data_IF_632984170225
#
_entry.id   IF_632984170225
#
_cell.length_a   1.000
_cell.length_b   1.000
_cell.length_c   1.000
_cell.angle_alpha   90.00
_cell.angle_beta   90.00
_cell.angle_gamma   90.00
#
_symmetry.space_group_name_H-M   'P 1'
#
loop_
_entity.id
_entity.type
_entity.pdbx_description
1 polymer ?
#
# COMPACT_ATOMS: atom_id res chain seq x y z
N UNK A 1 -26.67 9.87 3.34
CA UNK A 1 -25.74 9.92 4.52
C UNK A 1 -25.02 11.08 5.09
N UNK A 2 -25.26 11.77 5.61
CA UNK A 2 -24.87 12.65 6.54
C UNK A 2 -24.17 12.49 7.78
N UNK A 3 -23.21 12.88 8.18
CA UNK A 3 -22.49 12.94 9.63
C UNK A 3 -22.06 13.99 10.34
N UNK A 4 -22.28 14.66 10.99
CA UNK A 4 -21.80 15.40 12.32
C UNK A 4 -21.30 15.41 13.67
N UNK A 5 -20.53 16.38 14.13
CA UNK A 5 -19.76 16.26 15.56
C UNK A 5 -18.82 15.71 15.00
N UNK A 6 -18.16 16.05 13.95
CA UNK A 6 -16.90 15.46 13.90
C UNK A 6 -15.70 16.34 14.10
N UNK A 7 -14.78 16.22 15.14
CA UNK A 7 -13.89 17.27 15.97
C UNK A 7 -12.64 17.32 14.89
N UNK A 8 -12.18 16.80 14.16
CA UNK A 8 -11.59 16.90 13.16
C UNK A 8 -11.78 16.00 11.16
N UNK A 9 -11.70 16.74 10.58
CA UNK A 9 -11.94 15.95 9.14
C UNK A 9 -10.83 16.41 8.27
N UNK A 10 -10.08 15.14 8.05
CA UNK A 10 -9.75 14.92 6.94
C UNK A 10 -9.60 15.07 5.54
N UNK A 11 -9.37 16.00 4.95
CA UNK A 11 -9.87 15.51 3.33
C UNK A 11 -8.87 15.63 2.76
N UNK A 12 -7.74 16.02 2.28
CA UNK A 12 -6.48 15.79 1.29
C UNK A 12 -7.17 17.07 0.08
N UNK A 13 -8.23 17.90 0.16
CA UNK A 13 -8.76 18.86 -0.30
C UNK A 13 -7.72 20.01 0.04
N UNK A 14 -6.83 20.36 -1.24
CA UNK A 14 -5.85 20.96 -1.68
C UNK A 14 -6.59 22.49 -1.45
N UNK A 15 -7.90 22.55 -2.21
CA UNK A 15 -9.13 23.80 -2.73
C UNK A 15 -9.26 24.20 -1.17
N UNK A 16 -9.69 23.67 -0.42
CA UNK A 16 -9.92 24.32 0.75
C UNK A 16 -8.47 25.37 1.91
N UNK A 17 -7.47 25.41 0.84
CA UNK A 17 -6.08 26.12 1.52
C UNK A 17 -5.99 26.13 2.50
N UNK A 18 -6.15 24.62 3.13
CA UNK A 18 -5.94 24.81 4.60
C UNK A 18 -4.74 22.89 5.03
N UNK A 19 -3.74 23.59 4.13
CA UNK A 19 -2.48 23.30 3.99
C UNK A 19 -2.74 21.32 3.52
N UNK A 20 -1.89 20.65 3.49
CA UNK A 20 -2.10 19.25 2.40
C UNK A 20 -3.09 18.44 2.61
N UNK A 21 -3.39 18.55 3.83
CA UNK A 21 -4.35 17.43 4.43
C UNK A 21 -5.64 18.13 4.87
N UNK A 22 -6.00 19.68 4.65
CA UNK A 22 -7.10 20.24 4.50
C UNK A 22 -7.91 20.26 5.56
N UNK A 23 -7.39 20.19 6.80
CA UNK A 23 -7.93 19.67 8.19
C UNK A 23 -9.21 20.75 8.20
N UNK A 24 -10.66 20.35 8.58
CA UNK A 24 -11.87 21.06 9.12
C UNK A 24 -12.16 20.60 10.31
N UNK A 25 -12.12 21.76 11.22
CA UNK A 25 -12.36 21.65 12.52
C UNK A 25 -14.07 22.08 12.69
N UNK A 26 -14.52 20.76 13.77
CA UNK A 26 -16.02 21.33 13.82
C UNK A 26 -16.77 20.99 12.43
N UNK A 27 -16.50 19.70 11.86
CA UNK A 27 -16.71 19.40 10.50
C UNK A 27 -18.32 18.69 10.54
N UNK A 28 -18.42 18.62 9.34
CA UNK A 28 -20.08 17.46 9.32
C UNK A 28 -19.50 16.97 7.62
N UNK A 29 -19.92 15.65 7.02
CA UNK A 29 -19.76 14.64 6.12
C UNK A 29 -20.89 14.54 5.26
N UNK A 30 -21.03 14.72 3.80
CA UNK A 30 -21.85 14.50 3.39
C UNK A 30 -21.93 13.70 2.34
N UNK A 31 -22.36 11.84 2.22
CA UNK A 31 -22.46 11.15 0.86
C UNK A 31 -23.47 10.87 0.49
N UNK A 32 -23.50 11.42 -0.84
CA UNK A 32 -24.66 11.54 -1.65
C UNK A 32 -25.08 9.94 -1.98
N UNK A 33 -25.95 9.87 -2.92
CA UNK A 33 -26.92 8.62 -3.28
C UNK A 33 -26.03 7.88 -4.48
N UNK A 34 -24.74 8.88 -4.94
CA UNK A 34 -24.00 7.98 -6.20
C UNK A 34 -22.94 7.59 -5.45
N UNK A 35 -22.90 7.02 -3.89
CA UNK A 35 -21.77 6.93 -2.84
C UNK A 35 -20.71 7.81 -3.23
N UNK A 36 -20.58 8.88 -3.23
CA UNK A 36 -19.57 10.29 -3.49
C UNK A 36 -20.05 10.99 -2.14
N UNK A 37 -18.92 11.84 -2.19
CA UNK A 37 -18.86 12.79 -1.31
C UNK A 37 -19.22 14.04 -1.68
N UNK A 38 -20.60 14.60 -1.26
CA UNK A 38 -21.41 15.59 -1.75
C UNK A 38 -21.21 17.02 -1.12
N UNK A 39 -20.70 16.79 0.45
CA UNK A 39 -20.54 18.17 1.24
C UNK A 39 -18.97 17.29 2.22
N UNK A 40 -17.92 18.20 2.14
CA UNK A 40 -16.77 18.07 3.05
C UNK A 40 -16.64 19.30 3.80
N UNK A 41 -17.15 19.96 4.98
CA UNK A 41 -16.44 21.33 5.75
C UNK A 41 -17.06 21.57 6.60
N UNK A 42 -17.22 22.70 6.96
CA UNK A 42 -17.51 22.88 8.57
C UNK A 42 -18.91 22.70 8.75
N UNK A 43 -19.33 22.44 9.89
CA UNK A 43 -20.38 21.71 10.71
C UNK A 43 -21.74 22.82 10.02
N UNK A 44 -21.75 24.34 10.66
CA UNK A 44 -22.05 25.25 10.70
C UNK A 44 -22.68 25.56 9.05
N UNK A 45 -21.99 25.46 8.05
CA UNK A 45 -22.26 25.44 6.78
C UNK A 45 -22.69 23.73 5.72
N UNK A 46 -23.42 23.19 6.91
CA UNK A 46 -24.01 21.56 6.20
C UNK A 46 -26.04 22.57 5.68
N UNK A 47 -26.17 21.60 4.82
CA UNK A 47 -27.14 22.12 3.99
C UNK A 47 -28.29 21.99 5.08
N UNK A 48 -29.41 22.44 5.07
CA UNK A 48 -30.70 22.45 5.90
C UNK A 48 -31.43 20.71 5.87
N UNK A 49 -31.22 20.12 4.87
CA UNK A 49 -31.89 18.95 4.38
C UNK A 49 -31.44 18.03 5.02
N UNK A 50 -29.87 18.27 5.52
CA UNK A 50 -29.25 16.95 6.25
C UNK A 50 -29.15 17.08 7.63
N UNK A 51 -29.76 18.58 8.35
CA UNK A 51 -29.55 18.43 9.85
C UNK A 51 -29.74 17.61 10.55
N UNK A 52 -31.13 17.15 9.93
CA UNK A 52 -32.08 16.45 11.30
C UNK A 52 -32.36 14.86 11.29
N UNK A 53 -31.06 14.41 9.88
CA UNK A 53 -30.81 13.10 9.82
C UNK A 53 -29.31 12.50 9.80
N UNK A 54 -28.16 13.79 10.45
CA UNK A 54 -27.28 13.47 10.33
C UNK A 54 -26.94 12.86 11.88
N UNK A 55 -26.34 11.85 11.67
CA UNK A 55 -25.18 10.90 12.98
C UNK A 55 -24.25 11.74 13.26
N UNK A 56 -24.63 12.01 14.61
CA UNK A 56 -23.46 12.41 15.52
C UNK A 56 -22.42 11.73 15.76
N UNK A 57 -21.12 12.19 15.57
CA UNK A 57 -19.60 11.21 15.93
C UNK A 57 -19.25 11.44 17.32
N UNK A 58 -20.33 12.36 18.03
CA UNK A 58 -19.79 12.41 19.51
C UNK A 58 -18.32 13.21 19.81
N UNK A 59 -17.24 14.00 18.43
CA UNK A 59 -16.37 14.44 18.74
C UNK A 59 -15.14 13.28 17.95
N UNK A 60 -15.65 12.33 17.37
CA UNK A 60 -14.59 11.17 16.32
C UNK A 60 -13.94 12.19 14.83
N UNK A 61 -12.76 11.70 14.92
CA UNK A 61 -12.25 12.61 13.91
C UNK A 61 -12.56 11.36 12.32
N UNK A 62 -12.99 11.60 11.54
CA UNK A 62 -12.74 11.31 9.96
C UNK A 62 -11.40 11.59 9.38
N UNK A 63 -10.83 10.61 8.57
CA UNK A 63 -9.67 10.77 7.42
C UNK A 63 -10.22 9.63 6.66
N UNK A 64 -9.65 9.99 5.41
CA UNK A 64 -10.14 9.18 4.10
C UNK A 64 -9.92 7.35 4.24
N UNK A 65 -10.56 6.85 3.72
CA UNK A 65 -9.58 5.58 3.96
C UNK A 65 -8.29 5.02 3.02
N UNK A 66 -7.59 4.24 4.27
CA UNK A 66 -6.23 4.11 3.66
C UNK A 66 -5.77 3.85 2.04
N UNK A 67 -4.84 3.71 1.45
CA UNK A 67 -4.94 3.42 0.23
C UNK A 67 -3.15 2.28 0.66
N UNK A 68 -3.53 1.15 0.83
CA UNK A 68 -2.43 0.41 1.02
C UNK A 68 -1.96 -0.43 0.15
N UNK A 69 -0.66 0.56 -0.79
CA UNK A 69 -0.41 0.42 -1.99
C UNK A 69 0.66 -1.07 -2.40
N UNK A 70 0.92 -1.62 -1.30
CA UNK A 70 1.77 -2.63 -1.65
C UNK A 70 1.43 -3.69 -0.51
N UNK A 71 1.48 -5.13 -1.04
CA UNK A 71 0.78 -5.97 -0.17
C UNK A 71 1.13 -7.37 -0.87
N UNK A 72 1.64 -8.29 -0.65
CA UNK A 72 1.69 -9.84 -0.96
C UNK A 72 0.71 -10.72 -0.17
N UNK A 73 -0.43 -10.25 -0.39
CA UNK A 73 -1.45 -11.16 0.70
C UNK A 73 -1.92 -12.80 -0.39
N UNK A 74 -1.19 -13.14 -1.05
CA UNK A 74 -1.77 -14.54 -1.79
C UNK A 74 -0.07 -15.16 -1.17
N UNK A 75 -0.57 -16.26 -0.18
CA UNK A 75 0.61 -17.18 0.01
C UNK A 75 0.23 -17.60 0.60
N UNK A 76 0.57 -19.39 0.99
CA UNK A 76 0.45 -20.44 1.45
C UNK A 76 1.55 -20.55 2.82
N UNK A 77 1.19 -20.66 4.28
CA UNK A 77 1.77 -20.97 5.45
C UNK A 77 1.92 -20.25 6.19
N UNK A 78 3.67 -19.89 6.68
CA UNK A 78 3.86 -19.04 7.65
C UNK A 78 5.59 -19.05 7.46
N UNK A 79 5.94 -18.08 8.09
CA UNK A 79 7.60 -17.79 8.66
C UNK A 79 7.72 -17.82 9.87
N UNK A 80 6.96 -17.73 11.13
CA UNK A 80 7.07 -17.84 12.40
C UNK A 80 8.46 -18.44 13.01
N UNK A 81 8.95 -19.70 12.41
CA UNK A 81 10.03 -20.22 12.88
C UNK A 81 11.07 -19.59 12.51
N UNK A 82 11.10 -19.31 11.28
CA UNK A 82 12.55 -18.52 10.86
C UNK A 82 12.63 -16.91 11.41
N UNK A 83 11.64 -16.58 12.02
CA UNK A 83 11.10 -14.96 12.46
C UNK A 83 11.93 -14.73 13.99
N UNK A 84 11.53 -16.15 15.02
CA UNK A 84 12.00 -16.86 15.92
C UNK A 84 13.77 -17.19 15.43
N UNK A 85 14.09 -17.74 14.74
CA UNK A 85 15.12 -17.75 14.64
C UNK A 85 16.44 -16.75 14.65
N UNK A 86 15.97 -15.79 13.45
CA UNK A 86 16.21 -14.30 13.30
C UNK A 86 16.57 -13.65 14.15
N UNK A 87 15.61 -13.59 15.00
CA UNK A 87 15.34 -12.55 16.33
C UNK A 87 16.53 -12.95 17.15
N UNK A 88 16.55 -14.48 17.63
CA UNK A 88 17.11 -15.10 18.61
C UNK A 88 18.63 -15.35 18.37
N UNK A 89 19.31 -14.64 17.12
CA UNK A 89 20.64 -14.73 16.62
C UNK A 89 20.81 -16.20 16.30
N UNK A 90 19.87 -17.14 15.77
CA UNK A 90 20.61 -18.27 15.16
C UNK A 90 21.12 -17.77 13.95
N UNK A 91 22.05 -18.47 13.47
CA UNK A 91 22.79 -18.86 11.64
C UNK A 91 21.88 -19.79 11.41
N UNK A 92 20.82 -18.68 10.65
CA UNK A 92 19.55 -19.82 10.16
C UNK A 92 19.88 -20.00 8.18
N UNK A 93 20.20 -21.24 8.04
CA UNK A 93 19.41 -20.95 6.74
C UNK A 93 18.42 -21.41 6.62
N UNK A 94 17.88 -20.46 6.41
CA UNK A 94 16.44 -20.35 6.32
C UNK A 94 16.18 -20.78 4.66
N UNK A 95 15.00 -21.77 4.18
CA UNK A 95 14.41 -21.57 3.00
C UNK A 95 13.99 -20.08 2.33
N UNK A 96 14.03 -19.16 3.31
CA UNK A 96 13.57 -17.55 2.94
C UNK A 96 12.26 -17.78 2.23
N UNK A 97 12.32 -17.01 1.19
CA UNK A 97 11.34 -17.20 0.13
C UNK A 97 10.86 -18.24 -0.38
N UNK A 98 11.79 -19.24 -0.47
CA UNK A 98 11.50 -20.15 -1.03
C UNK A 98 10.71 -21.08 -0.08
N UNK A 99 10.77 -20.80 1.31
CA UNK A 99 9.56 -21.92 2.03
C UNK A 99 8.16 -21.04 1.30
N UNK A 100 8.15 -20.38 1.49
CA UNK A 100 6.42 -19.52 1.16
C UNK A 100 6.58 -20.19 -0.53
N UNK A 101 7.45 -20.02 -1.67
CA UNK A 101 7.02 -20.39 -2.67
C UNK A 101 6.62 -21.84 -2.49
N UNK A 102 7.54 -22.86 -1.61
CA UNK A 102 6.74 -24.50 -1.88
C UNK A 102 5.59 -24.22 -1.18
N UNK A 103 5.42 -24.07 0.10
CA UNK A 103 4.02 -23.91 0.70
C UNK A 103 2.57 -23.03 -0.29
N UNK A 104 3.01 -21.71 -0.88
CA UNK A 104 2.23 -21.49 -1.88
C UNK A 104 1.66 -22.67 -2.91
N UNK A 105 3.06 -22.96 -3.53
CA UNK A 105 2.44 -23.91 -4.75
C UNK A 105 1.62 -25.45 -4.40
N UNK A 106 2.10 -25.78 -3.01
CA UNK A 106 1.31 -26.67 -1.99
C UNK A 106 -0.09 -26.62 -1.86
N UNK A 107 -0.22 -25.39 -1.58
CA UNK A 107 -1.50 -24.98 -1.00
C UNK A 107 -2.80 -24.80 -2.08
N UNK A 108 -4.11 -25.70 -2.07
CA UNK A 108 -5.38 -25.25 -2.66
C UNK A 108 -5.55 -24.54 -2.83
N UNK A 109 -6.41 -24.03 -4.02
CA UNK A 109 -6.99 -22.49 -4.25
C UNK A 109 -7.67 -21.94 -2.83
N UNK A 110 -8.44 -22.81 -2.13
CA UNK A 110 -9.81 -22.29 -1.23
C UNK A 110 -9.17 -21.89 -0.27
N UNK A 111 -7.89 -22.69 -0.02
CA UNK A 111 -6.86 -22.16 1.30
C UNK A 111 -6.54 -20.61 0.72
N UNK A 112 -5.98 -20.99 -0.32
CA UNK A 112 -5.47 -19.27 -0.63
C UNK A 112 -6.29 -18.17 -0.70
N UNK A 113 -7.64 -18.55 -0.98
CA UNK A 113 -8.65 -17.24 -0.92
C UNK A 113 -8.72 -17.18 0.35
N UNK A 114 -9.12 -18.36 1.58
CA UNK A 114 -9.51 -18.15 2.69
C UNK A 114 -8.30 -16.94 2.99
N UNK A 115 -7.02 -17.31 3.03
CA UNK A 115 -6.22 -16.71 4.15
C UNK A 115 -6.44 -14.94 3.19
N UNK A 116 -6.29 -15.06 2.22
CA UNK A 116 -6.08 -13.32 1.50
C UNK A 116 -7.56 -12.43 1.37
N UNK A 117 -8.66 -13.62 1.79
CA UNK A 117 -10.04 -12.69 2.46
C UNK A 117 -9.71 -12.75 4.03
N UNK A 118 -9.00 -13.34 4.68
CA UNK A 118 -9.08 -12.76 6.15
C UNK A 118 -7.81 -11.44 6.06
N UNK A 119 -6.76 -11.70 5.87
CA UNK A 119 -5.78 -10.28 5.73
C UNK A 119 -6.77 -9.33 5.12
N UNK A 120 -7.27 -9.06 3.94
CA UNK A 120 -7.75 -8.27 3.60
C UNK A 120 -8.80 -7.83 4.27
N UNK A 121 -9.82 -8.38 4.86
CA UNK A 121 -10.99 -8.35 6.01
C UNK A 121 -9.88 -7.44 7.28
N UNK A 122 -8.75 -8.26 7.72
CA UNK A 122 -8.17 -7.55 9.10
C UNK A 122 -7.65 -5.87 8.60
N UNK A 123 -7.14 -5.86 7.54
CA UNK A 123 -6.71 -4.43 6.95
C UNK A 123 -7.79 -3.78 6.91
N UNK A 124 -9.11 -4.03 6.28
CA UNK A 124 -10.32 -3.15 6.65
C UNK A 124 -10.82 -2.87 7.69
N UNK A 125 -10.64 -3.86 8.74
CA UNK A 125 -10.71 -3.43 10.28
C UNK A 125 -9.98 -2.72 10.85
N UNK A 126 -8.88 -2.32 10.44
CA UNK A 126 -7.60 -0.96 10.46
C UNK A 126 -7.67 0.06 10.05
N UNK A 127 -8.62 0.09 9.01
CA UNK A 127 -9.10 1.25 8.24
C UNK A 127 -8.90 1.32 6.58
N UNK A 128 -8.67 0.42 5.73
CA UNK A 128 -7.58 -0.01 4.22
C UNK A 128 -8.96 0.08 3.74
N UNK A 129 -9.46 0.70 3.09
CA UNK A 129 -10.32 0.85 2.08
C UNK A 129 -10.50 0.81 0.74
N UNK A 130 -9.11 0.42 0.19
CA UNK A 130 -8.23 0.12 -1.44
C UNK A 130 -7.05 -0.33 -0.68
N UNK A 131 -6.72 -1.75 -1.31
CA UNK A 131 -5.40 -2.32 -1.21
C UNK A 131 -4.78 -2.36 -2.24
N UNK A 132 -3.61 -2.85 -2.95
CA UNK A 132 -3.04 -3.57 -3.99
C UNK A 132 -2.34 -4.73 -3.28
N UNK A 133 -2.50 -5.99 -4.35
CA UNK A 133 -1.64 -7.33 -4.03
C UNK A 133 -0.91 -7.76 -4.88
N UNK A 134 0.46 -8.43 -4.76
CA UNK A 134 0.66 -8.94 -5.78
C UNK A 134 1.01 -10.20 -5.86
N UNK A 135 1.37 -10.85 -7.02
CA UNK A 135 1.73 -12.70 -6.93
C UNK A 135 2.96 -12.56 -6.78
N UNK A 136 4.20 -13.73 -7.07
CA UNK A 136 5.44 -13.56 -6.79
C UNK A 136 5.46 -15.10 -5.70
N UNK A 137 4.95 -15.78 -5.72
CA UNK A 137 5.10 -16.55 -4.51
C UNK A 137 4.87 -17.89 -5.45
N UNK A 138 4.65 -18.14 -6.51
CA UNK A 138 4.67 -18.95 -7.67
C UNK A 138 5.99 -19.33 -8.24
N UNK A 139 6.09 -18.38 -8.60
CA UNK A 139 7.52 -18.29 -9.69
C UNK A 139 7.16 -19.65 -10.93
N UNK A 140 6.08 -19.83 -11.53
CA UNK A 140 5.53 -20.52 -12.57
C UNK A 140 4.99 -20.12 -13.30
N UNK A 141 4.53 -20.25 -14.65
CA UNK A 141 3.16 -20.39 -15.36
C UNK A 141 1.82 -20.67 -14.55
N UNK A 142 2.01 -21.00 -14.32
CA UNK A 142 0.77 -21.93 -13.15
C UNK A 142 0.55 -21.26 -12.15
N UNK A 143 1.17 -21.36 -11.54
CA UNK A 143 1.25 -21.00 -9.88
C UNK A 143 1.14 -19.34 -9.88
N UNK A 144 1.55 -18.22 -10.92
CA UNK A 144 1.69 -17.03 -10.64
C UNK A 144 -0.04 -16.34 -11.24
N UNK A 145 -0.38 -17.60 -12.85
CA UNK A 145 -1.71 -17.40 -12.78
C UNK A 145 -2.62 -17.92 -11.77
N UNK A 146 -2.33 -18.58 -11.56
CA UNK A 146 -3.03 -19.02 -9.78
C UNK A 146 -3.48 -18.06 -8.40
N UNK A 147 -1.93 -17.61 -8.33
CA UNK A 147 -2.04 -16.36 -7.50
C UNK A 147 -2.77 -14.80 -8.21
N UNK A 148 -2.70 -15.08 -9.19
CA UNK A 148 -3.60 -13.13 -9.87
C UNK A 148 -4.83 -13.70 -9.91
N UNK A 149 -5.20 -15.05 -10.17
CA UNK A 149 -6.71 -15.48 -10.40
C UNK A 149 -7.30 -15.23 -8.28
N UNK A 150 -6.79 -15.78 -7.65
CA UNK A 150 -7.16 -15.55 -6.28
C UNK A 150 -7.16 -13.94 -5.67
N UNK A 151 -6.00 -13.43 -5.63
CA UNK A 151 -5.78 -11.96 -5.96
C UNK A 151 -7.65 -11.27 -6.38
N UNK A 152 -7.68 -11.24 -7.39
CA UNK A 152 -8.92 -10.59 -8.26
C UNK A 152 -10.23 -10.76 -7.29
N UNK A 153 -10.41 -12.21 -6.41
CA UNK A 153 -11.14 -12.07 -5.47
C UNK A 153 -11.02 -11.09 -4.24
N UNK A 154 -10.12 -10.37 -3.65
CA UNK A 154 -10.06 -9.28 -3.07
C UNK A 154 -9.71 -7.78 -3.26
N UNK A 155 -9.15 -7.97 -4.71
CA UNK A 155 -8.64 -6.60 -5.04
C UNK A 155 -8.81 -6.78 -6.89
N UNK A 156 -9.36 -5.33 -7.19
CA UNK A 156 -8.89 -4.85 -8.63
C UNK A 156 -7.93 -4.05 -9.41
N UNK A 157 -6.62 -3.97 -7.74
CA UNK A 157 -5.20 -3.95 -7.85
C UNK A 157 -4.42 -4.85 -7.70
N UNK A 158 -4.45 -5.73 -8.64
CA UNK A 158 -3.66 -7.19 -9.06
C UNK A 158 -2.33 -7.03 -9.59
N UNK A 159 -0.90 -6.79 -9.31
CA UNK A 159 0.17 -6.89 -9.43
C UNK A 159 0.86 -8.12 -9.57
N UNK A 160 1.03 -8.30 -11.29
CA UNK A 160 2.03 -9.39 -11.36
C UNK A 160 3.51 -9.26 -10.90
N UNK A 161 4.02 -10.36 -10.55
CA UNK A 161 5.19 -10.35 -9.66
C UNK A 161 6.16 -11.51 -9.68
N UNK A 162 6.36 -12.04 -10.82
CA UNK A 162 6.71 -13.33 -10.90
C UNK A 162 8.36 -12.84 -11.23
N UNK A 163 8.74 -11.92 -11.62
CA UNK A 163 10.09 -11.53 -10.65
C UNK A 163 10.34 -11.43 -9.61
N UNK A 164 10.48 -12.02 -8.58
CA UNK A 164 10.40 -11.91 -7.06
C UNK A 164 11.73 -12.30 -7.03
N UNK A 165 11.76 -13.49 -7.33
CA UNK A 165 13.36 -14.45 -7.16
C UNK A 165 13.13 -15.32 -8.32
N UNK A 166 14.27 -15.83 -8.80
CA UNK A 166 15.09 -16.80 -9.31
C UNK A 166 15.06 -17.68 -8.78
N UNK A 167 13.91 -19.04 -9.28
CA UNK A 167 13.55 -20.30 -9.09
C UNK A 167 15.42 -20.86 -8.81
N UNK A 168 15.66 -21.72 -7.88
CA UNK A 168 16.88 -22.50 -7.63
C UNK A 168 17.20 -23.47 -9.15
N UNK A 169 15.93 -24.17 -9.56
CA UNK A 169 16.63 -24.74 -10.54
C UNK A 169 16.48 -24.41 -11.86
N UNK A 170 16.49 -22.64 -12.15
CA UNK A 170 16.67 -22.05 -13.44
C UNK A 170 17.75 -21.41 -13.71
N UNK A 171 18.10 -21.17 -14.99
CA UNK A 171 19.35 -20.30 -15.30
C UNK A 171 18.50 -18.74 -15.23
N UNK A 172 18.89 -17.48 -14.84
CA UNK A 172 18.12 -16.29 -14.80
C UNK A 172 17.29 -15.29 -16.64
N UNK A 173 18.65 -16.14 -17.11
CA UNK A 173 18.01 -15.43 -18.67
C UNK A 173 17.07 -16.12 -19.08
N UNK A 174 16.96 -17.83 -19.03
CA UNK A 174 15.87 -17.88 -19.28
C UNK A 174 14.36 -17.68 -18.65
N UNK A 175 14.74 -17.86 -16.76
CA UNK A 175 13.52 -17.46 -16.59
C UNK A 175 13.19 -16.11 -16.64
N UNK A 176 14.09 -15.17 -17.48
CA UNK A 176 13.65 -13.45 -17.50
C UNK A 176 12.53 -13.99 -19.30
N UNK A 177 13.13 -14.84 -20.06
CA UNK A 177 12.53 -15.08 -21.12
C UNK A 177 11.17 -15.90 -20.71
N UNK A 178 10.96 -16.72 -19.66
CA UNK A 178 9.97 -17.22 -19.61
C UNK A 178 8.74 -16.11 -18.56
N UNK A 179 9.03 -15.51 -18.09
CA UNK A 179 8.33 -13.88 -17.55
C UNK A 179 8.03 -13.21 -18.69
N UNK A 180 9.17 -12.56 -19.46
CA UNK A 180 8.70 -12.32 -20.89
C UNK A 180 7.55 -12.66 -21.91
N UNK A 181 7.47 -13.50 -21.87
CA UNK A 181 6.71 -14.66 -22.39
C UNK A 181 5.54 -15.22 -22.05
N UNK A 182 5.84 -16.69 -21.73
CA UNK A 182 4.39 -17.62 -21.85
C UNK A 182 3.74 -16.74 -20.34
N UNK A 183 4.51 -16.44 -19.52
CA UNK A 183 4.03 -16.35 -18.11
C UNK A 183 3.30 -15.20 -18.29
N UNK A 184 4.07 -14.08 -18.57
CA UNK A 184 3.56 -12.69 -18.89
C UNK A 184 2.02 -12.44 -19.63
N UNK A 185 1.78 -14.01 -20.73
CA UNK A 185 0.70 -13.59 -21.87
C UNK A 185 -0.06 -14.92 -20.74
N UNK A 186 0.05 -15.34 -19.86
CA UNK A 186 -0.95 -16.12 -18.92
C UNK A 186 -1.32 -15.02 -18.06
N UNK A 187 -0.47 -14.02 -17.42
CA UNK A 187 -1.01 -13.36 -16.09
C UNK A 187 -1.61 -11.95 -16.27
N UNK A 188 -0.95 -11.36 -17.51
CA UNK A 188 -1.99 -10.05 -17.70
C UNK A 188 -3.17 -9.98 -17.64
N UNK A 189 -3.92 -10.79 -18.15
CA UNK A 189 -5.50 -10.77 -18.03
C UNK A 189 -6.18 -10.85 -16.45
N UNK A 190 -5.17 -11.21 -15.61
CA UNK A 190 -5.62 -11.06 -14.38
C UNK A 190 -4.66 -10.04 -13.97
N UNK A 191 -3.75 -9.23 -14.51
CA UNK A 191 -3.09 -8.38 -13.67
C UNK A 191 -3.52 -7.07 -14.19
N UNK A 192 -3.54 -5.71 -13.46
CA UNK A 192 -3.14 -4.74 -13.86
C UNK A 192 -1.52 -4.15 -13.99
N UNK A 193 -1.24 -4.44 -13.00
CA UNK A 193 0.35 -3.83 -12.91
C UNK A 193 1.15 -5.18 -13.60
N UNK A 194 2.72 -5.15 -13.62
CA UNK A 194 3.63 -5.46 -13.43
C UNK A 194 4.51 -5.21 -12.89
N UNK A 195 5.42 -5.90 -12.00
CA UNK A 195 6.57 -5.78 -10.71
C UNK A 195 7.71 -6.10 -11.21
N UNK A 196 8.69 -6.02 -10.49
CA UNK A 196 9.86 -6.52 -10.55
C UNK A 196 11.18 -6.13 -9.19
N UNK A 197 11.76 -7.13 -8.61
CA UNK A 197 12.42 -6.99 -7.31
C UNK A 197 13.79 -6.77 -7.85
N UNK A 198 14.40 -5.65 -8.06
CA UNK A 198 15.61 -5.19 -8.67
C UNK A 198 16.27 -4.83 -7.46
N UNK A 199 16.59 -5.54 -6.95
CA UNK A 199 18.00 -5.68 -5.84
C UNK A 199 19.12 -6.74 -5.81
N UNK A 200 19.54 -6.75 -4.58
CA UNK A 200 20.82 -8.32 -4.40
C UNK A 200 20.18 -9.66 -4.40
N UNK A 201 20.23 -10.46 -4.99
CA UNK A 201 19.88 -12.20 -4.82
C UNK A 201 18.82 -12.03 -5.85
N UNK A 202 18.25 -11.22 -6.45
CA UNK A 202 16.99 -11.34 -7.09
C UNK A 202 17.61 -10.48 -8.61
N UNK A 203 17.29 -9.59 -9.06
CA UNK A 203 17.28 -9.05 -10.71
C UNK A 203 17.83 -7.89 -11.01
N UNK A 204 18.95 -7.72 -11.49
CA UNK A 204 19.80 -7.02 -11.97
C UNK A 204 18.73 -5.61 -13.20
N UNK A 205 19.57 -4.55 -13.01
CA UNK A 205 18.88 -3.34 -13.67
C UNK A 205 18.37 -4.16 -15.25
N UNK A 206 19.08 -4.56 -16.12
CA UNK A 206 18.84 -5.04 -17.43
C UNK A 206 17.96 -5.99 -17.67
N UNK A 207 18.09 -6.89 -16.40
CA UNK A 207 16.89 -7.41 -16.27
C UNK A 207 15.69 -7.11 -16.33
N UNK A 208 15.62 -6.21 -15.11
CA UNK A 208 13.96 -5.43 -14.70
C UNK A 208 13.66 -4.52 -15.53
N UNK A 209 14.61 -3.83 -16.74
CA UNK A 209 14.16 -3.53 -18.06
C UNK A 209 13.18 -3.86 -18.56
N UNK A 210 13.96 -5.01 -19.59
CA UNK A 210 13.48 -6.56 -19.78
C UNK A 210 12.11 -6.82 -19.47
N UNK A 211 11.74 -6.82 -18.21
CA UNK A 211 10.43 -7.84 -17.53
C UNK A 211 10.02 -6.32 -17.81
N UNK A 212 9.56 -5.29 -17.64
CA UNK A 212 8.84 -4.14 -17.07
C UNK A 212 8.86 -3.30 -18.56
N UNK A 213 9.38 -3.70 -19.16
CA UNK A 213 8.95 -3.16 -20.95
C UNK A 213 8.13 -4.53 -21.62
N UNK A 214 8.62 -5.49 -21.41
CA UNK A 214 7.31 -6.45 -21.56
C UNK A 214 5.99 -6.57 -20.95
N UNK A 215 6.14 -6.15 -20.23
CA UNK A 215 4.82 -5.73 -19.54
C UNK A 215 4.21 -4.62 -19.72
N UNK A 216 5.15 -3.46 -20.00
CA UNK A 216 4.46 -2.07 -20.36
C UNK A 216 3.78 -2.51 -22.23
N UNK A 217 4.14 -3.28 -22.86
CA UNK A 217 3.70 -3.91 -24.41
C UNK A 217 2.45 -4.24 -24.41
N UNK A 218 2.53 -5.40 -23.11
CA UNK A 218 1.57 -6.13 -22.58
C UNK A 218 0.00 -5.03 -22.27
N UNK A 219 0.24 -4.15 -22.14
CA UNK A 219 -1.12 -3.38 -21.29
C UNK A 219 -0.87 -2.68 -20.16
N UNK A 220 -0.14 -3.42 -19.15
CA UNK A 220 0.40 -3.34 -17.62
C UNK A 220 0.83 -1.84 -17.14
N UNK A 221 0.43 -1.64 -16.30
CA UNK A 221 1.40 -0.43 -15.74
C UNK A 221 2.06 -1.00 -14.66
N UNK A 222 3.22 0.04 -14.94
CA UNK A 222 4.67 -0.59 -14.38
C UNK A 222 4.71 -0.34 -12.64
N UNK A 223 5.63 -0.72 -11.96
CA UNK A 223 5.97 -0.66 -10.37
C UNK A 223 7.49 -1.50 -10.23
N UNK A 224 8.59 -1.44 -9.23
CA UNK A 224 9.46 -1.59 -9.35
C UNK A 224 9.43 -1.52 -7.32
N UNK A 225 10.10 -2.86 -7.26
CA UNK A 225 10.68 -3.02 -5.65
C UNK A 225 12.50 -2.59 -6.01
N UNK A 226 12.75 -1.72 -5.33
CA UNK A 226 14.34 -1.16 -5.32
C UNK A 226 14.81 -0.47 -4.20
N UNK A 227 16.07 -0.45 -4.06
CA UNK A 227 16.87 -0.21 -2.96
C UNK A 227 16.43 -0.75 -1.36
N UNK A 228 15.86 -2.18 -1.49
CA UNK A 228 15.78 -2.54 0.14
C UNK A 228 16.55 -3.15 0.87
N UNK A 229 17.65 -3.91 0.18
CA UNK A 229 18.96 -4.56 0.91
C UNK A 229 19.92 -3.56 0.45
N UNK A 230 20.46 -3.10 -0.25
CA UNK A 230 21.66 -2.09 -0.85
C UNK A 230 20.89 -1.16 -1.53
N UNK A 231 21.80 0.11 -1.92
CA UNK A 231 22.20 0.73 -2.93
C UNK A 231 22.26 -0.13 -4.34
N UNK A 232 20.97 0.48 -5.39
CA UNK A 232 21.36 -0.14 -6.95
C UNK A 232 20.84 0.69 -7.72
N UNK A 233 20.74 0.66 -8.88
CA UNK A 233 20.00 1.14 -10.17
C UNK A 233 18.98 1.17 -10.44
N UNK A 234 17.96 0.37 -9.26
CA UNK A 234 16.17 0.39 -9.64
C UNK A 234 15.31 1.42 -9.55
N UNK A 235 16.00 2.56 -8.61
CA UNK A 235 15.30 4.04 -8.47
C UNK A 235 15.40 4.19 -9.81
N UNK A 236 16.36 4.52 -10.58
CA UNK A 236 16.92 5.42 -11.19
C UNK A 236 15.84 4.50 -12.85
N UNK A 237 16.36 3.28 -13.00
CA UNK A 237 15.67 2.54 -13.89
C UNK A 237 13.96 2.96 -13.79
N UNK A 238 13.26 2.67 -12.46
CA UNK A 238 11.97 3.27 -12.02
C UNK A 238 11.42 4.77 -12.88
N UNK A 239 12.38 5.39 -12.36
CA UNK A 239 12.14 6.71 -12.70
C UNK A 239 12.60 7.14 -14.90
N UNK A 240 13.03 6.34 -14.97
CA UNK A 240 13.43 6.30 -16.17
C UNK A 240 12.16 5.43 -17.41
N UNK A 241 11.79 4.72 -16.69
CA UNK A 241 10.53 3.94 -17.63
C UNK A 241 9.44 4.07 -16.98
N UNK A 242 8.96 5.61 -15.99
CA UNK A 242 8.09 6.16 -15.34
C UNK A 242 6.96 5.34 -15.11
N UNK A 243 8.10 4.39 -14.17
CA UNK A 243 6.65 3.65 -13.05
C UNK A 243 5.89 4.17 -12.69
N UNK A 244 4.69 3.77 -12.15
CA UNK A 244 3.82 4.04 -11.07
C UNK A 244 4.56 4.64 -9.33
N UNK A 245 4.78 3.27 -9.20
CA UNK A 245 5.94 3.75 -7.79
C UNK A 245 7.16 2.74 -7.67
N UNK A 246 8.18 3.29 -7.05
CA UNK A 246 9.56 2.68 -6.67
C UNK A 246 9.42 2.37 -4.85
N UNK A 247 9.45 1.04 -4.64
CA UNK A 247 8.95 0.45 -3.47
C UNK A 247 10.04 -0.10 -2.61
N UNK A 248 9.97 -0.02 -1.47
CA UNK A 248 10.75 0.49 -0.07
C UNK A 248 11.96 1.18 0.08
N UNK A 249 12.60 2.07 -1.01
CA UNK A 249 13.79 2.84 -1.23
C UNK A 249 14.57 2.86 0.66
N UNK A 250 14.94 1.90 0.77
CA UNK A 250 15.44 1.92 2.12
C UNK A 250 16.95 2.76 1.96
N UNK A 251 17.93 2.26 0.77
CA UNK A 251 19.00 2.94 0.48
C UNK A 251 19.32 3.15 -0.64
N UNK A 252 18.71 4.36 -0.39
CA UNK A 252 18.94 5.91 -1.55
C UNK A 252 20.10 6.41 -1.34
N UNK A 253 20.34 6.64 -2.80
CA UNK A 253 22.19 7.94 -2.62
C UNK A 253 20.91 9.57 -2.97
N UNK A 254 21.95 10.50 -3.28
CA UNK A 254 21.20 11.87 -3.50
C UNK A 254 20.33 11.79 -5.23
N UNK A 255 21.43 11.09 -5.73
CA UNK A 255 20.90 10.61 -7.25
C UNK A 255 19.59 10.39 -7.80
N UNK A 256 19.65 9.37 -6.68
CA UNK A 256 17.81 8.73 -6.23
C UNK A 256 16.86 9.97 -5.94
N UNK A 257 16.97 10.44 -5.20
CA UNK A 257 16.04 11.32 -4.60
C UNK A 257 16.01 12.63 -5.51
N UNK A 258 17.44 13.02 -6.19
CA UNK A 258 16.90 13.84 -7.68
C UNK A 258 15.89 13.64 -8.46
N UNK A 259 16.29 12.23 -8.79
CA UNK A 259 15.49 11.63 -10.04
C UNK A 259 13.94 11.19 -9.90
N UNK A 260 13.81 11.03 -8.44
CA UNK A 260 12.55 10.98 -7.97
C UNK A 260 11.86 12.25 -7.60
N UNK A 261 12.28 13.48 -8.02
CA UNK A 261 11.93 14.60 -7.27
C UNK A 261 11.47 15.29 -9.09
N UNK A 262 12.76 15.04 -9.82
CA UNK A 262 12.45 15.80 -11.17
C UNK A 262 11.51 14.73 -11.49
N UNK A 263 10.99 13.48 -11.29
CA UNK A 263 9.46 12.79 -11.70
C UNK A 263 8.68 13.61 -11.77
N UNK A 264 8.49 14.68 -10.86
CA UNK A 264 7.41 15.30 -10.64
C UNK A 264 5.57 14.82 -10.09
N UNK A 265 6.15 13.89 -9.47
CA UNK A 265 5.15 12.74 -8.72
C UNK A 265 4.36 11.66 -9.61
N UNK A 266 5.32 11.58 -11.17
CA UNK A 266 4.72 10.35 -12.28
C UNK A 266 5.52 9.01 -11.34
N UNK A 267 6.36 9.13 -10.65
CA UNK A 267 6.72 7.86 -9.74
C UNK A 267 6.67 7.99 -8.28
N UNK A 268 6.20 7.90 -7.63
CA UNK A 268 5.89 7.67 -6.09
C UNK A 268 7.05 6.67 -5.66
N UNK A 269 7.84 7.18 -4.64
CA UNK A 269 8.58 6.52 -3.24
C UNK A 269 7.60 5.55 -2.59
N UNK A 270 7.10 4.30 -2.45
CA UNK A 270 6.70 4.06 -1.57
C UNK A 270 7.56 3.31 -0.36
N UNK A 271 7.35 3.88 1.19
CA UNK A 271 8.32 3.35 1.93
C UNK A 271 7.29 2.26 2.69
N UNK A 272 8.49 1.36 3.04
CA UNK A 272 7.48 -0.05 3.85
C UNK A 272 7.94 0.00 5.10
N UNK A 273 8.35 1.05 6.07
CA UNK A 273 8.51 0.90 7.45
C UNK A 273 8.34 -0.20 8.45
N UNK A 274 7.22 -0.89 8.27
CA UNK A 274 6.83 -2.15 9.10
C UNK A 274 7.80 -3.69 8.34
N UNK A 275 7.96 -3.40 7.37
CA UNK A 275 9.30 -4.56 6.81
C UNK A 275 10.65 -3.80 7.10
N UNK A 276 11.17 -2.50 7.64
CA UNK A 276 12.55 -2.46 8.34
C UNK A 276 12.21 -3.11 9.74
N UNK A 277 11.37 -2.58 10.58
CA UNK A 277 11.40 -3.05 12.00
C UNK A 277 11.55 -4.38 11.99
N UNK A 278 10.93 -5.09 11.46
CA UNK A 278 10.68 -6.99 11.10
C UNK A 278 11.89 -7.60 10.56
N UNK A 279 12.38 -6.81 10.14
CA UNK A 279 13.49 -7.40 9.77
C UNK A 279 15.00 -6.84 9.60
N UNK A 280 14.75 -5.72 11.18
CA UNK A 280 15.96 -4.86 11.68
C UNK A 280 16.53 -4.19 10.77
N UNK A 281 16.09 -3.80 9.65
CA UNK A 281 17.17 -3.08 8.88
C UNK A 281 16.92 -1.39 9.13
N UNK A 282 17.72 -1.14 8.74
CA UNK A 282 17.75 1.07 8.53
C UNK A 282 16.73 1.22 8.19
N UNK A 283 16.07 1.82 8.62
CA UNK A 283 14.65 2.85 8.46
C UNK A 283 14.95 3.70 7.31
N UNK A 284 14.33 4.03 5.42
CA UNK A 284 14.85 4.85 5.22
C UNK A 284 14.53 6.17 5.48
N UNK A 285 15.43 7.60 4.84
CA UNK A 285 15.06 8.75 5.17
C UNK A 285 14.05 9.82 4.28
N UNK A 286 12.88 9.45 5.07
CA UNK A 286 11.71 10.08 4.03
C UNK A 286 11.63 11.18 4.51
N UNK A 287 12.91 11.76 5.50
CA UNK A 287 12.74 13.83 5.21
C UNK A 287 12.89 13.83 4.62
N UNK A 288 14.60 13.16 3.88
CA UNK A 288 15.43 13.65 2.31
C UNK A 288 14.54 14.27 1.34
N UNK A 289 13.69 13.18 1.42
CA UNK A 289 12.33 12.70 0.33
C UNK A 289 11.58 13.45 0.13
N UNK A 290 10.71 14.07 1.45
CA UNK A 290 9.72 15.05 1.32
C UNK A 290 9.95 16.89 0.58
N UNK A 291 11.31 16.86 1.77
CA UNK A 291 12.14 17.79 1.57
C UNK A 291 12.59 18.26 -0.05
N UNK A 292 12.83 17.04 -0.31
CA UNK A 292 13.18 17.20 -1.86
C UNK A 292 11.76 17.23 -2.85
N UNK A 293 10.78 17.17 -2.32
CA UNK A 293 9.28 17.71 -3.14
C UNK A 293 8.80 16.30 -3.57
N UNK A 294 9.78 15.17 -2.98
CA UNK A 294 9.37 13.48 -3.70
C UNK A 294 7.61 13.65 -3.52
N UNK A 295 7.03 12.39 -4.01
CA UNK A 295 5.28 12.06 -3.82
C UNK A 295 5.99 10.80 -3.19
N UNK A 296 5.98 10.74 -1.86
CA UNK A 296 5.96 9.59 -0.92
C UNK A 296 4.77 8.75 -0.54
N UNK A 297 4.55 7.41 -0.46
CA UNK A 297 3.39 6.67 0.13
C UNK A 297 3.78 6.05 1.17
N UNK A 298 3.11 6.00 2.00
CA UNK A 298 3.50 4.62 2.93
C UNK A 298 2.35 3.16 2.57
N UNK A 299 3.13 1.79 2.99
CA UNK A 299 2.51 1.12 2.45
C UNK A 299 2.53 -0.34 3.94
N UNK A 300 1.55 -0.97 4.12
CA UNK A 300 2.17 -2.28 4.87
C UNK A 300 2.91 -3.54 4.55
N UNK A 301 3.28 -3.86 3.54
CA UNK A 301 3.97 -4.66 2.57
C UNK A 301 3.84 -5.84 3.52
N UNK A 302 2.80 -6.23 3.51
CA UNK A 302 1.92 -7.35 4.37
C UNK A 302 1.97 -8.37 3.58
N UNK A 303 3.43 -9.16 4.14
CA UNK A 303 3.59 -10.73 3.50
C UNK A 303 4.55 -11.39 4.98
N UNK A 304 4.87 -12.85 4.27
CA UNK A 304 4.97 -13.46 5.49
C UNK A 304 6.22 -13.76 5.68
N UNK A 305 6.99 -12.87 5.22
CA UNK A 305 9.01 -13.09 5.34
C UNK A 305 9.66 -11.91 5.73
N UNK A 306 8.91 -10.82 5.47
CA UNK A 306 9.66 -9.36 6.14
C UNK A 306 8.78 -8.33 6.79
N UNK A 307 7.20 -8.14 6.45
CA UNK A 307 6.83 -7.58 7.54
C UNK A 307 4.75 -8.71 7.20
N UNK A 308 4.85 -9.26 8.42
CA UNK A 308 3.72 -9.61 8.31
C UNK A 308 2.37 -9.14 9.46
N UNK A 309 2.30 -7.83 8.99
CA UNK A 309 1.03 -7.13 9.48
C UNK A 309 -0.11 -6.20 8.34
N UNK A 310 -0.81 -6.14 8.81
CA UNK A 310 -1.83 -5.52 7.67
C UNK A 310 -2.13 -4.07 8.26
N UNK A 311 -1.61 -3.52 8.89
CA UNK A 311 -1.89 -2.76 10.01
C UNK A 311 -1.11 -1.28 9.74
N UNK A 312 -1.61 -0.55 8.64
CA UNK A 312 -1.53 1.19 8.32
C UNK A 312 -1.44 1.99 9.57
N UNK A 313 -2.43 2.07 10.41
CA UNK A 313 -1.94 2.76 11.71
C UNK A 313 -0.20 2.43 12.42
N UNK A 314 0.25 1.46 12.37
CA UNK A 314 1.74 0.93 12.58
C UNK A 314 2.59 1.46 11.61
N UNK A 315 2.49 1.42 10.29
CA UNK A 315 2.82 1.93 9.61
C UNK A 315 3.32 3.33 9.34
N UNK A 316 2.21 4.00 9.79
CA UNK A 316 2.07 5.64 10.18
C UNK A 316 2.80 5.94 11.31
N UNK A 317 2.82 5.37 12.27
CA UNK A 317 3.33 5.86 13.54
C UNK A 317 5.04 5.39 13.40
N UNK A 318 5.61 4.45 12.86
CA UNK A 318 7.10 3.59 12.34
C UNK A 318 7.41 4.87 11.80
N UNK A 319 6.84 5.70 10.60
CA UNK A 319 6.69 6.72 10.00
C UNK A 319 7.47 8.11 10.44
N UNK A 320 6.91 7.76 11.69
CA UNK A 320 6.45 9.51 12.50
C UNK A 320 8.12 8.69 13.79
N UNK A 321 7.95 7.85 14.01
CA UNK A 321 8.73 7.89 15.16
C UNK A 321 10.64 7.94 14.76
N UNK A 322 10.26 7.09 13.75
CA UNK A 322 11.56 6.30 12.65
C UNK A 322 12.22 6.90 11.63
N UNK A 323 11.24 7.92 10.69
CA UNK A 323 11.38 8.26 9.50
C UNK A 323 11.28 9.67 9.49
N UNK A 324 10.89 10.48 10.92
CA UNK A 324 11.18 11.33 10.77
C UNK A 324 10.17 12.51 10.33
N UNK A 325 8.85 11.59 9.56
CA UNK A 325 7.89 12.44 9.41
C UNK A 325 7.08 13.41 10.29
N UNK A 326 5.97 14.26 9.79
CA UNK A 326 5.37 14.85 10.70
C UNK A 326 3.83 13.67 10.85
N UNK A 327 3.65 13.82 11.37
CA UNK A 327 1.96 12.83 11.55
C UNK A 327 0.85 13.29 10.27
N UNK A 328 1.20 14.43 9.93
CA UNK A 328 0.73 15.14 8.50
C UNK A 328 0.91 14.69 7.22
N UNK A 329 1.84 14.71 7.01
CA UNK A 329 2.78 13.68 6.25
C UNK A 329 2.82 12.13 6.17
N UNK A 330 2.74 11.90 7.50
CA UNK A 330 2.31 10.29 7.47
C UNK A 330 1.07 9.79 6.82
N UNK A 331 0.12 10.35 7.94
CA UNK A 331 -1.51 10.43 6.99
C UNK A 331 -1.62 10.61 5.57
N UNK A 332 -1.28 11.35 5.01
CA UNK A 332 -1.06 12.05 3.71
C UNK A 332 -0.57 10.54 2.65
N UNK A 333 0.25 10.16 3.69
CA UNK A 333 1.25 9.33 2.10
C UNK A 333 0.80 8.04 2.53
N UNK A 334 -0.28 7.69 3.72
CA UNK A 334 -1.06 6.67 4.32
C UNK A 334 -2.60 6.59 3.63
N UNK A 335 -2.55 7.83 2.89
CA UNK A 335 -4.07 7.95 2.01
C UNK A 335 -3.85 8.37 0.35
N UNK A 336 -4.02 9.71 0.19
CA UNK A 336 -3.39 10.26 -1.01
C UNK A 336 -2.03 9.53 -1.57
N UNK A 337 -0.80 9.21 -0.65
CA UNK A 337 -0.12 9.12 -1.13
C UNK A 337 0.37 7.58 -1.71
N UNK A 338 -0.65 6.65 -1.21
CA UNK A 338 -1.33 5.47 -1.66
C UNK A 338 -2.21 5.76 -3.16
N UNK A 339 -3.12 6.27 -2.85
CA UNK A 339 -3.94 6.62 -4.38
C UNK A 339 -3.15 7.55 -5.47
N UNK A 340 -2.05 8.16 -5.26
CA UNK A 340 -0.87 8.70 -6.21
C UNK A 340 -0.09 7.28 -6.65
N UNK A 341 0.32 6.06 -5.81
CA UNK A 341 1.08 5.39 -6.14
C UNK A 341 -0.01 4.08 -6.83
N UNK A 342 -1.17 4.22 -7.23
CA UNK A 342 -1.96 3.46 -7.78
C UNK A 342 -2.57 4.27 -8.97
N UNK A 343 -2.35 5.56 -9.86
CA UNK A 343 -2.52 6.23 -10.27
C UNK A 343 -3.89 6.69 -10.42
N UNK A 344 -4.26 6.94 -9.29
CA UNK A 344 -5.91 7.58 -8.57
C UNK A 344 -5.77 8.01 -7.92
N UNK A 345 -7.11 9.18 -8.51
CA UNK A 345 -7.34 10.32 -7.50
C UNK A 345 -8.74 10.69 -6.78
N UNK A 346 -9.79 9.45 -7.03
CA UNK A 346 -11.04 9.12 -6.77
C UNK A 346 -11.15 8.68 -5.20
N UNK A 347 -10.19 7.99 -4.84
CA UNK A 347 -9.77 7.64 -3.41
C UNK A 347 -8.94 8.38 -2.52
N UNK A 348 -8.82 7.77 -1.40
CA UNK A 348 -7.53 8.81 -0.67
C UNK A 348 -7.92 9.93 -0.37
N UNK A 349 -9.04 10.38 -0.39
CA UNK A 349 -9.22 11.70 -0.13
C UNK A 349 -11.07 11.91 -0.17
N UNK A 350 -11.27 12.81 0.54
CA UNK A 350 -12.61 13.53 0.60
C UNK A 350 -13.49 14.90 0.34
N UNK A 351 -12.58 15.15 -0.95
CA UNK A 351 -12.85 16.46 -1.97
C UNK A 351 -14.69 15.68 -2.31
N UNK A 352 -15.03 16.93 -2.69
CA UNK A 352 -16.61 16.72 -3.15
C UNK A 352 -16.38 16.08 -4.63
N UNK A 353 -17.07 14.76 -4.50
CA UNK A 353 -17.07 14.07 -5.97
C UNK A 353 -16.38 13.04 -5.99
N UNK A 354 -15.41 12.61 -4.78
CA UNK A 354 -14.92 11.81 -4.36
C UNK A 354 -15.43 10.96 -3.78
N UNK A 355 -14.64 9.40 -4.15
CA UNK A 355 -15.40 8.13 -3.53
C UNK A 355 -15.59 8.05 -1.98
N UNK A 356 -16.93 7.71 -1.71
CA UNK A 356 -16.74 7.84 -0.09
C UNK A 356 -16.34 6.62 1.34
N UNK A 357 -15.13 6.73 0.61
CA UNK A 357 -14.11 5.56 1.37
C UNK A 357 -13.50 6.36 2.95
N UNK A 358 -14.28 5.90 3.68
CA UNK A 358 -13.31 6.61 4.77
C UNK A 358 -13.24 5.77 6.47
N UNK A 359 -12.70 6.37 7.24
CA UNK A 359 -12.38 5.41 8.63
C UNK A 359 -12.58 6.63 9.58
N UNK A 360 -13.87 6.44 10.66
CA UNK A 360 -14.21 6.85 11.81
C UNK A 360 -12.74 6.56 12.89
N UNK A 361 -12.20 7.71 13.48
CA UNK A 361 -11.95 7.00 14.66
C UNK A 361 -11.88 7.49 16.00
N UNK A 362 -11.56 6.29 16.91
CA UNK A 362 -12.01 6.56 17.94
C UNK A 362 -10.93 7.48 18.81
N UNK A 363 -10.84 8.77 18.22
CA UNK A 363 -9.89 9.78 19.05
C UNK A 363 -10.43 11.05 17.92
N UNK A 364 -10.40 12.48 18.85
CA UNK A 364 -10.40 13.43 18.18
C UNK A 364 -9.62 14.10 17.36
N UNK A 365 -8.63 13.71 16.71
CA UNK A 365 -7.97 13.89 15.46
C UNK A 365 -6.87 12.39 15.21
N UNK A 366 -6.06 12.28 13.76
CA UNK A 366 -5.35 12.18 12.90
C UNK A 366 -4.50 12.01 13.68
N UNK A 367 -3.67 12.66 15.00
CA UNK A 367 -2.39 12.74 15.38
C UNK A 367 -2.57 11.71 16.13
N UNK A 368 -3.76 10.73 16.92
CA UNK A 368 -3.64 9.74 17.81
C UNK A 368 -2.93 8.50 16.73
N UNK A 369 -3.20 8.10 15.89
CA UNK A 369 -2.67 7.44 14.92
C UNK A 369 -1.07 7.00 14.75
N UNK A 370 -0.29 8.35 15.16
CA UNK A 370 0.86 8.37 15.63
C UNK A 370 1.15 8.14 17.13
N UNK A 371 0.84 9.41 18.14
CA UNK A 371 0.86 9.12 19.04
C UNK A 371 0.18 7.71 20.02
N UNK A 372 -0.71 7.20 19.37
CA UNK A 372 -0.66 5.40 20.33
C UNK A 372 -0.62 4.67 19.48
N UNK A 373 0.69 4.04 19.10
CA UNK A 373 1.30 3.23 18.11
C UNK A 373 0.13 1.87 18.98
N UNK A 374 0.24 0.82 18.21
CA UNK A 374 -0.67 -0.53 18.68
C UNK A 374 -2.34 -0.13 19.05
N UNK A 375 -2.61 0.94 19.47
CA UNK A 375 -3.63 1.37 19.99
C UNK A 375 -4.89 0.65 18.37
N UNK A 376 -5.51 -0.09 18.84
CA UNK A 376 -6.75 0.08 17.78
C UNK A 376 -7.52 1.28 18.12
N UNK A 377 -7.56 2.14 17.10
CA UNK A 377 -8.25 3.38 16.54
C UNK A 377 -9.42 4.00 16.13
N UNK A 378 -9.42 2.79 15.24
CA UNK A 378 -10.46 2.36 13.93
C UNK A 378 -11.80 1.87 14.45
N UNK A 379 -13.09 2.86 14.83
CA UNK A 379 -14.66 2.67 15.18
C UNK A 379 -15.39 1.96 14.01
N UNK A 380 -14.93 2.94 13.00
CA UNK A 380 -15.90 1.80 11.72
C UNK A 380 -15.36 2.57 10.76
N UNK A 381 -15.22 1.38 9.28
CA UNK A 381 -14.89 2.13 7.94
C UNK A 381 -15.95 1.77 7.03
N UNK A 382 -15.97 2.82 5.95
CA UNK A 382 -16.81 2.94 5.17
C UNK A 382 -16.28 2.76 3.97
N UNK A 383 -17.02 2.50 3.06
CA UNK A 383 -16.19 2.22 1.54
C UNK A 383 -17.57 2.39 0.75
N UNK A 384 -17.36 3.00 0.18
CA UNK A 384 -18.54 3.52 -0.95
C UNK A 384 -19.91 4.27 -0.15
N UNK A 385 -19.51 4.68 1.00
CA UNK A 385 -20.55 5.54 1.61
C UNK A 385 -21.00 4.36 2.71
N UNK A 386 -20.79 3.12 2.20
CA UNK A 386 -21.25 1.79 3.32
C UNK A 386 -20.70 1.55 4.40
N UNK A 387 -21.36 0.82 4.98
CA UNK A 387 -20.74 0.67 6.27
C UNK A 387 -19.92 -0.59 6.10
N UNK A 388 -18.39 -0.79 6.21
CA UNK A 388 -17.76 -2.05 5.52
C UNK A 388 -17.21 -2.66 6.46
N UNK A 389 -16.91 -2.25 8.33
CA UNK A 389 -16.55 -2.68 9.16
C UNK A 389 -16.49 -1.87 10.34
N UNK A 390 -16.55 -2.35 11.68
CA UNK A 390 -16.60 -2.00 12.42
C UNK A 390 -18.26 -1.35 13.08
N UNK A 391 -18.14 -0.12 13.92
CA UNK A 391 -19.64 0.02 14.53
C UNK A 391 -19.57 1.52 15.00
N UNK A 392 -20.57 2.39 14.85
CA UNK A 392 -20.57 3.95 15.63
C UNK A 392 -21.21 3.96 16.69
N UNK A 393 -21.61 3.26 17.50
CA UNK A 393 -22.29 2.60 18.46
C UNK A 393 -21.81 2.59 20.02
#
# INVERSE_FOLDING_TARGET
MALTGISTLVTNDITLERGKLGIVANAALVVGDDNKIAFAGEAANLPHEYKSSAIDLNGRAIIPGFVDSHTHLVFGGDRAEEFEARMSGKPYSAGGIRTTVAATRNSNNDALVANARRLANEALHTGTTTLETKSGYGLSVIDETRSLQVANAITSETTFLGAHVVPTDSQINEYVDLICGEMLDNCAPHAKWIDVFCDRGAFEVDHARAILQAGAKAGLGLRIHANQLQHGGGVQLGVELGVASCDHCTHLDSADIDALADSKGKTVATLLPTAELCTRSQFPDARRLIDAGVTVALASDCNPGSSYTTSMPLAISLAVLNMKMTCDEAVWSATAGGAAALRRSDIGNLAVGSQADFAVLNARSHIHLAYRPGVKLVDAVYVRGQLAAGSLR
#
